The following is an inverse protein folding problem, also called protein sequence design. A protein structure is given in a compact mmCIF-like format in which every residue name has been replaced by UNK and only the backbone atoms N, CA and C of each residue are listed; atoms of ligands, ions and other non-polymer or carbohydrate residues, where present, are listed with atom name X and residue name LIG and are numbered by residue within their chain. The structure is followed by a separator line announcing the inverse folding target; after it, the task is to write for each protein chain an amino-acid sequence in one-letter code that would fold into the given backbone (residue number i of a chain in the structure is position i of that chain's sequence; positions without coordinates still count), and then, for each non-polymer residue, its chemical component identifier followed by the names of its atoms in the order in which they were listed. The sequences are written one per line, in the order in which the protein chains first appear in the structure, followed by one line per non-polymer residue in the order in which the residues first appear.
data_IF_227034567884
#
_entry.id   IF_227034567884
#
_cell.length_a   1.000
_cell.length_b   1.000
_cell.length_c   1.000
_cell.angle_alpha   90.00
_cell.angle_beta   90.00
_cell.angle_gamma   90.00
#
_symmetry.space_group_name_H-M   'P 1'
#
loop_
_entity.id
_entity.type
_entity.pdbx_description
1 polymer ?
#
# COMPACT_ATOMS: atom_id res chain seq x y z
N UNK A 1 -7.43 -15.28 1.88
CA UNK A 1 -9.20 -15.39 1.88
C UNK A 1 -9.53 -15.09 0.63
N UNK A 2 -9.35 -13.79 0.19
CA UNK A 2 -9.80 -12.90 -0.84
C UNK A 2 -9.70 -12.93 -2.55
N UNK A 3 -8.09 -14.09 -2.05
CA UNK A 3 -7.09 -14.50 -3.51
C UNK A 3 -6.39 -13.42 -4.05
N UNK A 4 -6.42 -12.41 -3.48
CA UNK A 4 -5.12 -10.75 -3.60
C UNK A 4 -3.71 -11.70 -3.80
N UNK A 5 -3.37 -12.53 -2.69
CA UNK A 5 -2.37 -12.99 -3.12
C UNK A 5 -1.99 -13.97 -4.01
N UNK A 6 -2.81 -15.36 -3.88
CA UNK A 6 -3.49 -16.00 -5.22
C UNK A 6 -2.77 -15.42 -6.94
N UNK A 7 -3.56 -13.92 -7.41
CA UNK A 7 -3.90 -13.19 -8.15
C UNK A 7 -1.82 -12.91 -8.21
N UNK A 8 -1.59 -12.28 -8.00
CA UNK A 8 0.00 -11.81 -7.24
C UNK A 8 0.97 -12.81 -8.09
N UNK A 9 0.56 -13.98 -7.29
CA UNK A 9 1.49 -14.92 -7.43
C UNK A 9 1.41 -15.48 -8.44
N UNK A 10 0.38 -15.71 -8.96
CA UNK A 10 -0.39 -16.14 -11.04
C UNK A 10 0.07 -15.20 -11.57
N UNK A 11 0.36 -13.49 -11.41
CA UNK A 11 1.10 -13.06 -12.47
C UNK A 11 3.04 -13.06 -12.63
N UNK A 12 3.29 -13.41 -11.39
CA UNK A 12 4.38 -13.33 -11.31
C UNK A 12 4.80 -15.19 -11.93
N UNK A 13 4.44 -16.04 -12.03
CA UNK A 13 4.86 -16.92 -12.41
C UNK A 13 4.25 -16.99 -14.11
N UNK A 14 3.21 -16.68 -14.59
CA UNK A 14 2.94 -16.47 -15.59
C UNK A 14 4.27 -15.79 -16.65
N UNK A 15 4.62 -14.28 -15.91
CA UNK A 15 5.60 -13.38 -16.13
C UNK A 15 7.45 -15.04 -16.51
N UNK A 16 7.26 -15.30 -14.98
CA UNK A 16 8.55 -16.55 -15.24
C UNK A 16 8.76 -17.48 -16.37
N UNK A 17 7.11 -18.19 -16.41
CA UNK A 17 6.81 -19.18 -17.34
C UNK A 17 7.00 -18.31 -18.74
N UNK A 18 6.64 -17.51 -19.07
CA UNK A 18 6.47 -16.97 -20.90
C UNK A 18 8.52 -16.45 -20.64
N UNK A 19 9.13 -16.55 -19.91
CA UNK A 19 10.76 -15.62 -20.09
C UNK A 19 11.34 -16.71 -20.52
N UNK A 20 10.94 -18.58 -19.42
CA UNK A 20 11.67 -19.64 -19.89
C UNK A 20 11.13 -20.24 -21.00
N UNK A 21 10.55 -19.81 -21.54
CA UNK A 21 9.98 -20.43 -23.57
C UNK A 21 8.60 -21.28 -22.81
N UNK A 22 8.26 -21.48 -21.96
CA UNK A 22 7.35 -22.31 -21.35
C UNK A 22 5.95 -22.14 -22.33
N UNK A 23 5.12 -22.14 -22.48
CA UNK A 23 3.70 -21.79 -22.52
C UNK A 23 3.02 -21.21 -21.14
N UNK A 24 2.37 -20.58 -21.43
CA UNK A 24 1.70 -19.82 -19.94
C UNK A 24 0.13 -20.42 -19.81
N UNK A 25 -0.24 -20.80 -18.83
CA UNK A 25 -1.85 -20.83 -18.35
C UNK A 25 -2.30 -19.70 -18.79
N UNK A 26 -3.14 -19.23 -19.67
CA UNK A 26 -4.15 -17.96 -20.15
C UNK A 26 -4.18 -18.29 -21.22
N UNK A 27 -5.84 -17.83 -21.92
CA UNK A 27 -5.76 -18.05 -23.37
C UNK A 27 -4.91 -17.45 -24.04
N UNK A 28 -5.03 -16.03 -23.77
CA UNK A 28 -4.10 -15.37 -24.58
C UNK A 28 -2.97 -14.58 -23.97
N UNK A 29 -1.74 -14.56 -24.27
CA UNK A 29 -1.11 -13.76 -23.24
C UNK A 29 -0.06 -12.39 -24.18
N UNK A 30 -0.12 -11.59 -24.07
CA UNK A 30 1.20 -10.48 -24.21
C UNK A 30 2.32 -9.82 -23.39
N UNK A 31 3.35 -10.40 -22.86
CA UNK A 31 4.29 -10.28 -21.87
C UNK A 31 5.43 -9.71 -22.71
N UNK A 32 5.85 -8.72 -21.68
CA UNK A 32 7.33 -8.09 -22.60
C UNK A 32 8.32 -8.30 -21.87
N UNK A 33 9.31 -7.84 -21.89
CA UNK A 33 10.66 -8.62 -21.12
C UNK A 33 10.94 -7.65 -20.28
N UNK A 34 10.79 -9.10 -19.06
CA UNK A 34 10.99 -8.44 -17.38
C UNK A 34 12.54 -8.67 -17.16
N UNK A 35 13.29 -7.60 -16.27
CA UNK A 35 14.56 -7.85 -16.04
C UNK A 35 14.90 -8.42 -14.62
N UNK A 36 14.02 -8.03 -13.97
CA UNK A 36 13.58 -9.24 -12.37
C UNK A 36 12.03 -8.77 -12.04
N UNK A 37 11.96 -9.90 -11.50
CA UNK A 37 10.94 -9.82 -10.39
C UNK A 37 11.25 -9.70 -8.82
N UNK A 38 10.66 -8.84 -8.31
CA UNK A 38 10.40 -8.27 -7.01
C UNK A 38 9.15 -8.35 -6.36
N UNK A 39 9.75 -9.89 -5.29
CA UNK A 39 8.43 -9.97 -4.43
C UNK A 39 8.26 -9.60 -3.19
N UNK A 40 7.98 -8.92 -2.36
CA UNK A 40 7.47 -8.45 -0.95
C UNK A 40 6.07 -9.56 -0.96
N UNK A 41 5.65 -10.97 -0.70
CA UNK A 41 4.43 -11.48 -0.62
C UNK A 41 4.87 -12.55 1.22
N UNK A 42 4.19 -11.80 1.88
CA UNK A 42 4.24 -12.80 3.26
C UNK A 42 4.95 -14.00 3.36
N UNK A 43 6.34 -14.35 3.59
CA UNK A 43 6.71 -15.63 4.08
C UNK A 43 6.46 -15.88 4.99
N UNK A 44 6.12 -17.22 6.23
CA UNK A 44 5.75 -17.51 7.24
C UNK A 44 7.00 -17.19 8.33
N UNK A 45 6.37 -16.41 9.36
CA UNK A 45 7.38 -15.76 10.55
C UNK A 45 8.86 -16.74 10.68
N UNK A 46 9.98 -16.31 10.55
CA UNK A 46 11.26 -16.82 10.86
C UNK A 46 11.61 -16.28 11.81
N UNK A 47 10.72 -17.02 12.96
CA UNK A 47 11.01 -16.64 14.31
C UNK A 47 12.34 -16.86 14.77
N UNK A 48 13.04 -17.82 14.15
CA UNK A 48 14.45 -18.18 14.41
C UNK A 48 15.66 -16.89 13.92
N UNK A 49 15.47 -16.24 13.86
CA UNK A 49 16.65 -15.24 13.14
C UNK A 49 16.31 -13.89 14.04
N UNK A 50 15.80 -13.94 15.37
CA UNK A 50 15.86 -12.74 16.27
C UNK A 50 15.85 -11.45 15.54
N UNK A 51 15.26 -11.26 14.37
CA UNK A 51 15.04 -9.99 13.89
C UNK A 51 13.08 -9.37 13.66
N UNK A 52 12.81 -8.72 13.95
CA UNK A 52 11.23 -8.06 13.84
C UNK A 52 10.96 -7.96 12.77
N UNK A 53 9.92 -8.96 12.39
CA UNK A 53 9.17 -8.98 11.15
C UNK A 53 8.80 -7.95 9.96
N UNK A 54 8.73 -6.93 11.18
CA UNK A 54 8.92 -5.74 10.30
C UNK A 54 9.93 -5.19 9.78
N UNK A 55 11.33 -5.38 10.51
CA UNK A 55 12.77 -4.56 10.23
C UNK A 55 12.82 -5.88 9.04
N UNK A 56 12.09 -7.50 8.78
CA UNK A 56 12.85 -7.87 7.66
C UNK A 56 12.09 -7.45 6.49
N UNK A 57 10.30 -6.70 6.11
CA UNK A 57 9.75 -6.31 5.47
C UNK A 57 10.68 -5.09 4.88
N UNK A 58 10.96 -3.95 6.09
CA UNK A 58 11.73 -2.92 5.50
C UNK A 58 12.82 -3.47 4.86
N UNK A 59 14.05 -3.99 5.23
CA UNK A 59 15.30 -4.73 4.40
C UNK A 59 14.60 -5.08 3.43
N UNK A 60 13.74 -5.72 2.77
CA UNK A 60 13.36 -6.27 1.77
C UNK A 60 12.51 -5.37 1.17
N UNK A 61 11.86 -4.05 1.30
CA UNK A 61 11.12 -2.78 0.26
C UNK A 61 12.86 -2.25 -0.12
N UNK A 62 13.55 -1.90 1.11
CA UNK A 62 14.86 -1.40 0.60
C UNK A 62 15.56 -1.96 -0.33
N UNK A 63 15.76 -3.56 -0.15
CA UNK A 63 16.35 -4.07 -1.56
C UNK A 63 15.49 -3.96 -2.85
N UNK A 64 14.17 -3.90 -3.25
CA UNK A 64 13.09 -3.71 -3.96
C UNK A 64 13.48 -2.35 -4.61
N UNK A 65 13.68 -1.46 -3.72
CA UNK A 65 13.80 -0.01 -4.10
C UNK A 65 15.03 0.47 -4.86
N UNK A 66 15.94 -0.01 -4.32
CA UNK A 66 17.48 0.27 -4.48
C UNK A 66 17.43 -0.21 -6.23
N UNK A 67 17.14 -1.50 -6.13
CA UNK A 67 17.88 -1.97 -7.17
C UNK A 67 16.11 -2.69 -8.42
N UNK A 68 15.38 -1.87 -8.33
CA UNK A 68 14.39 -2.31 -9.37
C UNK A 68 15.00 -1.49 -10.87
N UNK A 69 14.41 -1.68 -11.49
CA UNK A 69 15.03 -0.80 -12.73
C UNK A 69 12.87 -0.44 -13.56
N UNK A 70 13.02 0.45 -14.49
CA UNK A 70 11.64 0.15 -15.20
C UNK A 70 11.15 -0.74 -15.99
N UNK A 71 11.95 -1.56 -16.20
CA UNK A 71 11.67 -3.12 -16.79
C UNK A 71 11.72 -4.21 -15.83
N UNK A 72 11.41 -3.62 -14.47
CA UNK A 72 11.18 -4.55 -13.39
C UNK A 72 9.33 -4.80 -13.23
N UNK A 73 9.73 -5.77 -12.75
CA UNK A 73 7.77 -6.40 -12.52
C UNK A 73 8.25 -6.33 -10.46
N UNK A 74 6.65 -5.29 -9.84
CA UNK A 74 7.29 -5.17 -8.55
C UNK A 74 6.23 -5.67 -7.98
N UNK A 75 6.07 -6.87 -7.23
CA UNK A 75 4.59 -7.48 -6.30
C UNK A 75 4.67 -7.14 -4.82
N UNK A 76 3.90 -5.87 -4.11
CA UNK A 76 3.83 -5.59 -2.62
C UNK A 76 2.77 -6.39 -2.51
N UNK A 77 2.38 -7.58 -1.37
CA UNK A 77 1.49 -7.85 -0.35
C UNK A 77 1.49 -7.46 1.04
N UNK A 78 0.98 -6.52 1.71
CA UNK A 78 0.29 -6.02 2.35
C UNK A 78 1.41 -5.21 3.49
N UNK A 79 2.42 -4.31 2.74
CA UNK A 79 3.32 -3.78 3.47
C UNK A 79 2.97 -2.92 4.44
N UNK A 80 3.53 -2.53 5.66
CA UNK A 80 3.43 -1.63 6.77
C UNK A 80 2.17 -2.33 7.92
N UNK A 81 2.10 -3.68 7.92
CA UNK A 81 1.25 -4.24 8.92
C UNK A 81 1.65 -4.54 10.27
N UNK A 82 2.76 -4.65 9.74
CA UNK A 82 3.57 -5.40 11.23
C UNK A 82 4.38 -4.14 12.37
N UNK A 83 3.89 -2.81 11.78
CA UNK A 83 3.65 -1.74 12.53
C UNK A 83 2.11 -0.93 13.21
N UNK A 84 2.63 0.63 13.79
CA UNK A 84 1.39 1.36 14.23
C UNK A 84 0.85 1.29 12.72
N UNK A 85 -1.11 1.67 13.08
CA UNK A 85 -1.32 1.67 11.47
C UNK A 85 -1.10 2.68 10.80
N UNK A 86 -1.05 4.08 11.86
CA UNK A 86 -0.33 5.49 10.95
C UNK A 86 1.29 5.26 10.30
N UNK A 87 1.85 4.72 11.18
CA UNK A 87 3.61 4.33 10.08
C UNK A 87 3.34 3.13 8.99
N UNK A 88 2.45 2.33 9.24
CA UNK A 88 2.47 1.23 7.80
C UNK A 88 1.53 2.11 6.29
N UNK A 89 0.65 2.66 7.12
CA UNK A 89 0.06 3.31 5.87
C UNK A 89 0.83 4.57 5.38
N UNK A 90 1.70 4.98 6.36
CA UNK A 90 2.65 6.49 5.50
C UNK A 90 3.74 5.61 4.57
N UNK A 91 4.44 4.70 5.14
CA UNK A 91 5.25 3.59 4.41
C UNK A 91 4.65 3.31 3.61
N UNK A 92 3.65 2.81 3.51
CA UNK A 92 3.21 2.22 1.70
C UNK A 92 2.76 3.21 1.04
N UNK A 93 2.24 4.15 1.48
CA UNK A 93 1.74 5.27 0.96
C UNK A 93 3.41 5.84 -0.20
N UNK A 94 4.57 6.13 0.67
CA UNK A 94 5.53 6.15 0.12
C UNK A 94 6.25 5.83 -0.61
N UNK A 95 6.31 4.51 -0.25
CA UNK A 95 6.60 3.47 -1.07
C UNK A 95 6.34 3.04 -2.52
N UNK A 96 4.90 3.63 -2.68
CA UNK A 96 3.82 3.64 -3.74
C UNK A 96 4.09 4.87 -4.35
N UNK A 97 4.24 5.75 -4.24
CA UNK A 97 4.41 7.15 -4.56
C UNK A 97 6.29 7.25 -5.03
N UNK A 98 7.04 6.68 -4.17
CA UNK A 98 8.28 6.32 -4.83
C UNK A 98 8.70 6.00 -6.29
N UNK A 99 7.93 4.71 -6.02
CA UNK A 99 7.87 3.75 -7.37
C UNK A 99 7.24 4.28 -8.27
N UNK A 100 6.22 5.07 -8.52
CA UNK A 100 5.55 6.16 -9.34
C UNK A 100 6.53 7.09 -9.64
N UNK A 101 6.71 8.20 -8.86
CA UNK A 101 7.94 9.41 -9.15
C UNK A 101 8.92 9.37 -9.30
N UNK A 102 9.46 8.22 -8.67
CA UNK A 102 10.85 8.21 -9.01
C UNK A 102 11.06 8.47 -11.00
N UNK A 103 11.62 9.40 -11.48
CA UNK A 103 11.79 9.36 -12.99
C UNK A 103 12.84 7.65 -13.73
N UNK A 104 13.52 6.99 -12.39
CA UNK A 104 14.21 6.07 -13.05
C UNK A 104 13.44 4.68 -12.92
N UNK A 105 12.04 4.75 -11.98
CA UNK A 105 11.87 3.54 -11.27
C UNK A 105 10.51 2.89 -12.13
N UNK A 106 9.41 3.51 -11.98
CA UNK A 106 8.21 3.54 -12.75
C UNK A 106 8.30 2.16 -13.15
N UNK A 107 8.30 1.25 -12.49
CA UNK A 107 8.37 -0.26 -13.16
C UNK A 107 7.08 -0.74 -13.07
N UNK A 108 6.33 -1.56 -13.56
CA UNK A 108 4.88 -2.34 -13.64
C UNK A 108 5.06 -3.01 -11.89
N UNK A 109 3.74 -2.39 -11.13
CA UNK A 109 3.88 -2.89 -9.75
C UNK A 109 2.24 -3.29 -9.80
N UNK A 110 2.22 -4.47 -9.13
CA UNK A 110 0.98 -4.95 -8.11
C UNK A 110 0.91 -4.85 -6.63
N UNK A 111 0.46 -3.93 -5.90
CA UNK A 111 0.33 -3.85 -4.51
C UNK A 111 -1.04 -3.94 -3.98
N UNK A 112 -0.80 -5.25 -3.30
CA UNK A 112 -2.28 -5.70 -2.53
C UNK A 112 -2.39 -4.91 -1.40
N UNK A 113 -3.22 -4.90 -0.66
CA UNK A 113 -3.31 -4.12 0.85
C UNK A 113 -4.31 -3.62 1.60
N UNK A 114 -4.35 -3.70 2.62
CA UNK A 114 -5.92 -3.37 3.50
C UNK A 114 -6.06 -2.08 3.58
N UNK A 115 -4.97 -0.77 3.69
CA UNK A 115 -5.52 0.00 3.27
C UNK A 115 -6.25 0.72 2.73
N UNK A 116 -7.59 1.22 3.13
CA UNK A 116 -8.49 1.93 1.99
C UNK A 116 -8.10 3.27 1.24
N UNK A 117 -7.43 4.21 2.20
CA UNK A 117 -6.65 5.18 1.79
C UNK A 117 -6.08 5.21 0.79
N UNK A 118 -5.22 3.91 0.15
CA UNK A 118 -4.26 3.99 -0.63
C UNK A 118 -5.08 4.08 -2.24
N UNK A 119 -6.70 3.66 -2.06
CA UNK A 119 -7.37 4.18 -3.13
C UNK A 119 -7.33 5.51 -3.74
N UNK A 120 -7.26 6.53 -2.59
CA UNK A 120 -7.20 8.03 -2.91
C UNK A 120 -5.72 8.16 -3.71
N UNK A 121 -4.65 7.52 -3.70
CA UNK A 121 -3.88 7.37 -4.79
C UNK A 121 -4.15 7.37 -6.37
N UNK A 122 -5.04 6.97 -6.79
CA UNK A 122 -5.42 7.07 -8.07
C UNK A 122 -6.04 8.30 -8.34
N UNK A 123 -6.31 9.44 -7.59
CA UNK A 123 -7.01 10.63 -7.74
C UNK A 123 -5.95 11.57 -8.15
N UNK A 124 -4.51 11.17 -8.10
CA UNK A 124 -3.62 12.50 -8.16
C UNK A 124 -2.31 11.36 -8.96
N UNK A 125 -1.93 10.01 -8.87
CA UNK A 125 -0.97 9.55 -9.12
C UNK A 125 -1.42 8.96 -10.58
N UNK A 126 -1.04 9.48 -12.02
CA UNK A 126 -2.26 9.15 -13.10
C UNK A 126 -1.87 7.80 -13.25
N UNK A 127 -0.86 7.20 -13.10
CA UNK A 127 -0.58 5.60 -14.20
C UNK A 127 -0.62 4.86 -12.35
N UNK A 128 -1.45 5.37 -11.74
CA UNK A 128 -1.91 3.97 -10.43
C UNK A 128 -3.95 4.02 -10.80
N UNK A 129 -4.28 2.70 -11.20
CA UNK A 129 -5.13 2.07 -11.25
C UNK A 129 -6.03 1.43 -10.39
N UNK A 130 -6.99 1.29 -9.54
CA UNK A 130 -7.47 0.51 -8.42
C UNK A 130 -8.23 -0.70 -8.96
N UNK A 131 -8.00 -1.72 -8.26
CA UNK A 131 -8.59 -3.03 -8.50
C UNK A 131 -9.16 -3.57 -7.56
N UNK A 132 -10.38 -4.01 -7.09
CA UNK A 132 -10.67 -5.27 -6.18
C UNK A 132 -11.13 -6.45 -6.26
N UNK A 133 -11.38 -7.82 -5.25
CA UNK A 133 -12.09 -8.77 -6.10
C UNK A 133 -13.43 -8.58 -5.76
N UNK A 134 -14.29 -8.61 -6.72
CA UNK A 134 -15.79 -8.99 -6.64
C UNK A 134 -16.29 -9.92 -5.97
N UNK A 135 -17.35 -9.25 -5.38
CA UNK A 135 -18.24 -9.93 -4.35
C UNK A 135 -19.37 -9.91 -4.49
N UNK A 136 -19.87 -10.90 -4.51
CA UNK A 136 -21.69 -11.16 -3.61
C UNK A 136 -22.13 -11.04 -2.83
N UNK A 137 -23.18 -10.58 -2.28
CA UNK A 137 -24.42 -10.89 -1.30
C UNK A 137 -25.65 -11.64 -1.83
N UNK A 138 -25.46 -12.23 -1.18
CA UNK A 138 -27.05 -13.70 -1.68
C UNK A 138 -27.06 -13.97 -0.40
N UNK A 139 -28.74 -14.18 0.07
CA UNK A 139 -29.20 -14.40 1.58
C UNK A 139 -28.54 -13.91 2.56
N UNK A 140 -27.83 -12.75 2.68
CA UNK A 140 -27.05 -12.05 4.15
C UNK A 140 -25.71 -12.86 3.70
N UNK A 141 -25.48 -13.55 3.02
CA UNK A 141 -24.46 -14.53 2.93
C UNK A 141 -23.07 -13.58 2.27
N UNK A 142 -21.89 -13.51 2.15
CA UNK A 142 -20.90 -13.27 1.45
C UNK A 142 -20.15 -13.70 0.57
N UNK A 143 -20.23 -14.12 -1.17
CA UNK A 143 -20.04 -14.75 -1.75
C UNK A 143 -18.41 -14.20 -2.40
N UNK A 144 -17.07 -15.00 -2.18
CA UNK A 144 -16.22 -14.70 -2.94
C UNK A 144 -15.74 -14.89 -4.53
N UNK A 145 -15.92 -13.96 -5.35
CA UNK A 145 -15.98 -14.50 -6.58
C UNK A 145 -14.96 -14.64 -7.54
N UNK A 146 -13.85 -14.34 -6.14
CA UNK A 146 -12.47 -14.48 -7.19
C UNK A 146 -12.27 -13.84 -8.48
N UNK A 147 -13.26 -12.92 -8.92
CA UNK A 147 -12.49 -12.14 -9.87
C UNK A 147 -12.44 -10.69 -9.89
N UNK A 148 -10.86 -10.34 -10.47
CA UNK A 148 -10.71 -9.18 -10.50
C UNK A 148 -10.88 -8.30 -11.11
N UNK A 149 -11.98 -6.95 -10.28
CA UNK A 149 -12.79 -5.98 -11.16
C UNK A 149 -12.07 -4.82 -10.81
N UNK A 150 -12.09 -3.31 -12.15
CA UNK A 150 -12.12 -2.38 -11.82
C UNK A 150 -12.70 -1.47 -10.25
N UNK A 151 -11.79 -0.34 -9.32
CA UNK A 151 -12.86 0.02 -8.48
C UNK A 151 -12.00 0.24 -7.39
N UNK A 152 -12.02 0.59 -6.44
CA UNK A 152 -11.52 0.75 -5.11
C UNK A 152 -12.87 -0.04 -4.73
N UNK A 153 -12.45 -0.22 -3.03
CA UNK A 153 -13.63 -0.99 -2.14
C UNK A 153 -14.59 0.19 -0.95
N UNK A 154 -15.17 0.32 -0.85
CA UNK A 154 -15.80 1.06 0.16
C UNK A 154 -16.35 0.54 1.02
N UNK A 155 -16.10 -0.76 1.59
CA UNK A 155 -16.60 -1.64 2.82
C UNK A 155 -15.82 -2.75 2.61
N UNK A 156 -15.15 -2.52 4.21
CA UNK A 156 -14.88 -3.89 5.06
C UNK A 156 -15.52 -5.07 5.43
N UNK A 157 -14.94 -6.34 4.92
CA UNK A 157 -16.28 -7.37 5.10
C UNK A 157 -15.73 -8.13 6.36
N UNK A 158 -14.75 -7.83 7.57
CA UNK A 158 -14.17 -8.32 8.19
C UNK A 158 -15.32 -9.00 9.34
N UNK A 159 -16.10 -8.51 9.87
CA UNK A 159 -17.46 -8.86 10.39
C UNK A 159 -17.92 -10.39 9.69
N UNK A 160 -18.10 -10.10 8.59
CA UNK A 160 -18.98 -11.01 7.65
C UNK A 160 -17.51 -12.46 7.50
N UNK A 161 -16.56 -12.21 7.58
CA UNK A 161 -15.66 -13.40 7.22
C UNK A 161 -15.07 -13.96 8.47
N UNK A 162 -15.94 -13.45 9.73
CA UNK A 162 -16.00 -13.97 11.08
C UNK A 162 -16.93 -14.87 10.97
N UNK A 163 -17.90 -14.20 10.06
CA UNK A 163 -19.12 -15.33 10.31
C UNK A 163 -18.79 -16.57 9.58
N UNK A 164 -18.58 -16.67 8.57
CA UNK A 164 -18.06 -17.33 7.71
C UNK A 164 -16.82 -18.86 8.68
N UNK A 165 -16.52 -18.18 9.67
CA UNK A 165 -15.00 -18.75 10.19
C UNK A 165 -15.84 -19.30 11.64
N UNK A 166 -17.30 -19.56 11.57
CA UNK A 166 -17.97 -20.17 12.44
C UNK A 166 -17.99 -19.28 14.04
N UNK A 167 -17.76 -17.75 13.87
CA UNK A 167 -17.79 -17.03 15.77
C UNK A 167 -18.94 -16.79 16.23
N UNK A 168 -19.20 -17.12 17.21
CA UNK A 168 -20.32 -17.21 18.07
C UNK A 168 -21.16 -15.76 17.46
N UNK A 169 -22.82 -15.45 17.62
CA UNK A 169 -23.41 -14.68 16.96
C UNK A 169 -23.36 -13.40 17.66
N UNK A 170 -23.25 -13.99 19.28
CA UNK A 170 -23.46 -12.45 20.38
C UNK A 170 -21.69 -11.94 20.06
N UNK A 171 -20.73 -13.01 19.67
CA UNK A 171 -19.28 -12.19 19.65
C UNK A 171 -19.29 -11.08 18.27
N UNK A 172 -20.11 -11.72 17.15
CA UNK A 172 -20.84 -10.94 16.16
C UNK A 172 -21.68 -9.61 16.11
N UNK A 173 -22.50 -10.09 16.93
CA UNK A 173 -23.27 -8.40 17.00
C UNK A 173 -22.48 -7.55 17.99
N UNK A 174 -21.65 -7.64 18.98
CA UNK A 174 -20.62 -7.12 19.85
C UNK A 174 -19.70 -6.04 19.19
N UNK A 175 -19.25 -7.26 17.96
CA UNK A 175 -18.22 -6.41 16.66
C UNK A 175 -19.07 -5.40 16.31
N UNK A 176 -20.38 -5.97 15.47
CA UNK A 176 -20.73 -4.48 15.07
C UNK A 176 -21.41 -3.66 15.67
N UNK A 177 -21.70 -3.45 17.02
CA UNK A 177 -21.77 -2.37 17.87
C UNK A 177 -20.45 -1.45 17.91
N UNK A 178 -19.66 -2.04 18.33
CA UNK A 178 -17.80 -1.67 18.03
C UNK A 178 -17.88 -0.85 16.58
N UNK A 179 -17.92 -1.63 15.72
CA UNK A 179 -17.70 -0.93 14.67
C UNK A 179 -18.32 0.21 14.19
N UNK A 180 -19.22 0.23 14.85
CA UNK A 180 -20.71 1.48 14.72
C UNK A 180 -19.96 2.71 15.38
N UNK A 181 -19.76 2.27 16.83
CA UNK A 181 -19.33 3.34 17.31
C UNK A 181 -17.87 3.85 16.85
N UNK A 182 -16.87 3.35 16.73
CA UNK A 182 -15.48 3.64 15.83
C UNK A 182 -15.68 4.33 14.35
N UNK A 183 -16.38 4.21 13.59
CA UNK A 183 -17.10 4.92 12.09
C UNK A 183 -17.71 6.12 12.57
N UNK A 184 -18.53 6.45 13.60
CA UNK A 184 -19.23 7.48 14.14
C UNK A 184 -18.23 8.80 15.22
N UNK A 185 -17.73 8.28 15.28
CA UNK A 185 -16.24 8.89 15.92
C UNK A 185 -15.57 9.36 15.17
N UNK A 186 -15.17 8.54 14.03
CA UNK A 186 -14.45 8.95 12.87
C UNK A 186 -15.04 10.12 12.50
N UNK A 187 -16.12 10.02 11.96
CA UNK A 187 -17.20 10.98 11.59
C UNK A 187 -16.88 12.23 11.98
N UNK A 188 -17.08 12.02 13.31
CA UNK A 188 -17.49 13.31 13.99
C UNK A 188 -15.75 13.93 14.15
N UNK A 189 -14.75 13.20 14.39
CA UNK A 189 -13.54 13.89 13.80
C UNK A 189 -12.69 14.49 13.11
N UNK A 190 -13.42 14.03 11.35
CA UNK A 190 -13.31 14.60 10.86
C UNK A 190 -14.06 15.82 10.22
N UNK A 191 -15.53 16.04 10.94
CA UNK A 191 -16.45 16.79 10.86
C UNK A 191 -15.96 17.93 11.96
N UNK A 192 -14.96 18.04 12.89
CA UNK A 192 -14.39 19.05 13.65
C UNK A 192 -12.86 19.88 13.04
N UNK A 193 -12.69 18.99 12.19
CA UNK A 193 -11.28 19.90 11.35
C UNK A 193 -11.80 20.99 10.67
N UNK A 194 -11.23 21.88 11.21
CA UNK A 194 -11.49 23.41 10.39
C UNK A 194 -10.76 23.41 9.19
N UNK A 195 -11.53 23.57 8.19
CA UNK A 195 -11.02 23.67 5.97
C UNK A 195 -9.77 24.62 6.54
N UNK A 196 -8.50 24.59 6.97
CA UNK A 196 -7.49 25.52 7.10
C UNK A 196 -7.64 26.16 5.39
N UNK A 197 -7.95 27.10 5.59
CA UNK A 197 -8.44 28.11 4.02
C UNK A 197 -7.00 29.03 3.98
N UNK A 198 -7.26 28.40 2.60
CA UNK A 198 -5.87 29.18 1.99
C UNK A 198 -5.81 30.43 2.90
N UNK A 199 -4.46 30.28 3.16
CA UNK A 199 -3.42 30.96 3.92
C UNK A 199 -2.71 32.23 2.92
N UNK A 200 -3.45 32.83 2.42
CA UNK A 200 -2.05 33.69 1.07
C UNK A 200 -1.35 34.21 1.72
N UNK A 201 0.34 33.93 1.34
CA UNK A 201 1.62 33.64 1.44
C UNK A 201 1.37 35.64 1.83
N UNK A 202 2.00 35.59 2.89
CA UNK A 202 2.65 36.82 3.60
C UNK A 202 4.03 37.38 2.67
N UNK A 203 3.54 38.44 2.07
CA UNK A 203 4.63 38.79 1.33
C UNK A 203 6.33 38.89 1.82
N UNK A 204 7.37 38.09 1.92
CA UNK A 204 8.70 38.37 2.44
C UNK A 204 9.38 39.46 1.74
N UNK A 205 9.20 40.54 2.54
CA UNK A 205 10.15 41.46 2.47
C UNK A 205 11.59 40.93 2.54
N UNK A 206 12.48 41.65 1.07
CA UNK A 206 13.47 40.87 0.66
C UNK A 206 14.25 41.99 1.90
N UNK A 207 15.30 40.55 2.59
CA UNK A 207 16.04 41.09 3.53
C UNK A 207 17.41 41.53 2.77
N UNK A 208 18.04 42.84 2.22
CA UNK A 208 19.68 42.62 1.95
C UNK A 208 20.50 42.47 3.09
N UNK A 209 21.41 41.83 2.39
CA UNK A 209 22.78 41.28 2.60
C UNK A 209 23.72 42.29 3.07
N UNK A 210 24.31 43.02 3.87
CA UNK A 210 24.96 43.70 4.01
C UNK A 210 26.02 43.06 3.70
N UNK A 211 26.83 43.81 2.36
CA UNK A 211 27.94 43.44 1.39
C UNK A 211 28.74 44.44 2.24
N UNK A 212 29.73 44.18 3.28
CA UNK A 212 30.74 44.15 3.96
C UNK A 212 31.33 43.71 5.57
N UNK A 213 32.37 42.99 5.68
CA UNK A 213 32.41 42.51 6.73
C UNK A 213 32.32 42.87 8.05
N UNK A 214 32.36 41.66 8.68
CA UNK A 214 33.15 41.51 10.08
C UNK A 214 32.67 39.68 10.76
N UNK A 215 33.85 39.42 11.80
CA UNK A 215 34.73 37.94 11.18
C UNK A 215 32.74 36.98 12.40
N UNK A 216 33.54 35.86 11.94
CA UNK A 216 32.87 34.49 12.57
C UNK A 216 33.22 34.67 13.91
N UNK A 217 32.74 34.18 15.08
CA UNK A 217 32.98 33.96 16.41
C UNK A 217 33.26 32.17 16.18
N UNK A 218 34.31 31.68 16.19
CA UNK A 218 34.42 30.60 16.04
C UNK A 218 35.29 29.93 16.35
N UNK A 219 36.35 30.91 17.66
CA UNK A 219 37.43 30.76 18.21
C UNK A 219 37.63 31.07 19.23
N UNK A 220 36.60 30.35 20.09
CA UNK A 220 36.96 29.67 21.83
C UNK A 220 36.20 29.02 22.23
N UNK A 221 36.29 27.73 22.15
CA UNK A 221 36.80 26.46 22.75
C UNK A 221 37.35 25.55 22.11
N UNK A 222 38.85 25.30 21.98
CA UNK A 222 39.65 23.87 21.71
C UNK A 222 39.68 24.22 20.27
#
# INVERSE_FOLDING_TARGET
MSGKSTYLRQVALIVLLAQIGSFVPAASATIGLVDRIFTRIGAREDIAAGQSTFMVEMVETANILNNATPRSLIILDEIGRGTSTYDGLSIAQAVAEYIHNYPKLGAKTLFATHYHELVELASFLPRVKNFNVAVAEEGGEVIFLYKIVPGGVDKSYGIHVAKLAGLPKSVLHRSQEVLEELEADSRQALAKQPSRGRRRPKEMMPQQLPLLGQKSPIVEEL
#
